data_IF_498758572571
#
_entry.id   IF_498758572571
#
_cell.length_a   1.000
_cell.length_b   1.000
_cell.length_c   1.000
_cell.angle_alpha   90.00
_cell.angle_beta   90.00
_cell.angle_gamma   90.00
#
_symmetry.space_group_name_H-M   'P 1'
#
loop_
_entity.id
_entity.type
_entity.pdbx_description
1 polymer ?
#
# COMPACT_ATOMS: atom_id res chain seq x y z
N UNK A 1 -16.65 12.90 -9.72
CA UNK A 1 -16.52 11.32 -9.26
C UNK A 1 -14.74 11.34 -8.93
N UNK A 2 -14.25 10.50 -10.01
CA UNK A 2 -13.22 10.06 -10.26
C UNK A 2 -12.03 10.95 -9.01
N UNK A 3 -11.85 12.14 -9.48
CA UNK A 3 -10.98 13.14 -8.84
C UNK A 3 -10.90 13.27 -7.24
N UNK A 4 -12.54 13.25 -6.90
CA UNK A 4 -12.73 13.60 -5.51
C UNK A 4 -12.40 11.96 -5.11
N UNK A 5 -12.51 11.02 -5.80
CA UNK A 5 -12.07 9.40 -5.13
C UNK A 5 -10.59 9.49 -4.68
N UNK A 6 -9.66 9.81 -6.24
CA UNK A 6 -8.09 9.65 -5.97
C UNK A 6 -7.16 10.80 -5.02
N UNK A 7 -8.37 12.22 -4.69
CA UNK A 7 -8.02 12.74 -3.50
C UNK A 7 -8.32 12.55 -2.14
N UNK A 8 -9.12 11.30 -1.95
CA UNK A 8 -9.69 10.98 -0.64
C UNK A 8 -8.72 9.96 -0.29
N UNK A 9 -8.52 9.02 -1.45
CA UNK A 9 -7.54 7.95 -1.20
C UNK A 9 -6.22 8.24 -1.12
N UNK A 10 -5.79 9.18 -1.18
CA UNK A 10 -4.14 9.59 -1.39
C UNK A 10 -4.40 10.73 0.46
N UNK A 11 -5.43 10.89 0.35
CA UNK A 11 -5.43 11.44 1.92
C UNK A 11 -5.52 10.58 3.14
N UNK A 12 -6.19 9.34 2.90
CA UNK A 12 -6.62 8.05 3.60
C UNK A 12 -4.97 7.44 3.86
N UNK A 13 -4.28 7.09 3.07
CA UNK A 13 -2.85 6.16 2.83
C UNK A 13 -2.29 6.55 4.13
N UNK A 14 -1.99 8.33 4.17
CA UNK A 14 -1.00 8.90 4.85
C UNK A 14 -1.34 8.18 6.58
N UNK A 15 -2.55 8.65 7.07
CA UNK A 15 -2.87 8.02 8.48
C UNK A 15 -2.58 6.76 8.74
N UNK A 16 -2.62 5.91 7.54
CA UNK A 16 -3.15 4.20 7.59
C UNK A 16 -1.60 3.90 7.72
N UNK A 17 -0.55 4.35 7.07
CA UNK A 17 0.77 4.83 6.78
C UNK A 17 1.82 4.97 8.23
N UNK A 18 1.69 6.07 8.54
CA UNK A 18 1.69 6.79 10.26
C UNK A 18 1.52 5.97 11.19
N UNK A 19 0.22 5.27 11.08
CA UNK A 19 -0.40 4.39 11.94
C UNK A 19 0.54 3.32 12.02
N UNK A 20 1.09 2.82 10.25
CA UNK A 20 1.63 1.08 10.68
C UNK A 20 2.90 1.18 10.97
N UNK A 21 3.74 2.99 10.83
CA UNK A 21 4.67 2.84 11.54
C UNK A 21 4.76 2.82 12.71
N UNK A 22 4.07 4.00 13.83
CA UNK A 22 3.85 3.97 14.97
C UNK A 22 3.82 2.63 16.05
N UNK A 23 3.05 2.02 15.15
CA UNK A 23 2.74 0.87 15.84
C UNK A 23 3.74 -0.21 15.55
N UNK A 24 4.98 -0.33 14.41
CA UNK A 24 5.80 -1.24 14.33
C UNK A 24 7.25 -0.71 15.13
N UNK A 25 7.36 0.49 14.61
CA UNK A 25 8.48 0.92 15.64
C UNK A 25 8.66 1.00 17.12
N UNK A 26 7.19 0.89 17.53
CA UNK A 26 6.66 1.05 19.21
C UNK A 26 6.67 -0.40 19.61
N UNK A 27 6.52 -1.20 18.84
CA UNK A 27 6.71 -2.57 19.23
C UNK A 27 7.83 -3.29 19.38
N UNK A 28 7.26 -3.60 21.20
CA UNK A 28 8.71 -4.18 21.32
C UNK A 28 8.27 -4.98 22.82
N UNK A 29 8.66 -6.17 23.55
CA UNK A 29 7.92 -7.11 24.58
C UNK A 29 9.16 -7.91 25.03
N UNK A 30 9.51 -7.30 26.42
CA UNK A 30 10.30 -8.62 27.17
C UNK A 30 9.60 -9.79 27.48
N UNK A 31 10.57 -10.62 27.35
CA UNK A 31 10.35 -11.97 28.19
C UNK A 31 11.66 -12.88 29.06
N UNK A 32 11.48 -12.80 30.22
CA UNK A 32 12.32 -13.72 31.27
C UNK A 32 13.15 -14.80 30.52
N UNK A 33 12.66 -15.69 29.92
CA UNK A 33 12.72 -16.87 29.42
C UNK A 33 13.54 -16.63 27.95
N UNK A 34 12.95 -15.58 27.15
CA UNK A 34 13.28 -15.75 26.13
C UNK A 34 13.99 -14.81 25.22
N UNK A 35 13.86 -13.49 26.01
CA UNK A 35 14.72 -12.42 26.21
C UNK A 35 13.59 -10.95 25.43
N UNK A 36 14.65 -9.92 25.37
CA UNK A 36 13.86 -9.08 24.57
C UNK A 36 13.45 -9.17 23.13
N UNK A 37 12.31 -9.21 22.43
CA UNK A 37 12.20 -8.92 21.19
C UNK A 37 11.42 -7.38 20.84
N UNK A 38 11.98 -6.92 19.89
CA UNK A 38 11.97 -5.30 19.43
C UNK A 38 11.49 -5.83 17.71
N UNK A 39 10.79 -4.54 16.92
CA UNK A 39 11.11 -4.58 15.64
C UNK A 39 12.29 -4.57 15.22
N UNK A 40 13.57 -3.95 15.76
CA UNK A 40 14.90 -3.61 15.45
C UNK A 40 15.67 -4.99 14.83
N UNK A 41 15.03 -5.83 15.59
CA UNK A 41 15.57 -7.54 15.89
C UNK A 41 15.11 -8.40 14.13
N UNK A 42 13.59 -7.67 13.34
CA UNK A 42 12.93 -8.25 12.53
C UNK A 42 13.40 -7.62 10.87
N UNK A 43 14.34 -7.65 9.71
CA UNK A 43 14.33 -7.06 9.39
C UNK A 43 13.27 -6.63 8.34
N UNK A 44 12.28 -7.65 8.38
CA UNK A 44 11.27 -7.53 7.41
C UNK A 44 10.05 -6.45 7.77
N UNK A 45 10.15 -5.84 9.40
CA UNK A 45 9.75 -5.36 10.04
C UNK A 45 10.19 -3.62 10.08
N UNK A 46 11.50 -3.60 9.70
CA UNK A 46 12.51 -2.29 9.21
C UNK A 46 12.09 -2.03 7.73
N UNK A 47 11.95 -3.02 7.14
CA UNK A 47 11.71 -2.83 5.64
C UNK A 47 10.32 -2.76 5.72
N UNK A 48 9.12 -3.20 6.13
CA UNK A 48 8.09 -2.45 6.06
C UNK A 48 7.67 -1.04 6.35
N UNK A 49 8.20 -0.56 7.59
CA UNK A 49 8.28 0.42 8.25
C UNK A 49 8.60 1.47 7.25
N UNK A 50 10.17 1.28 6.56
CA UNK A 50 10.93 2.22 5.35
C UNK A 50 9.76 2.39 4.35
N UNK A 51 9.23 1.28 3.62
CA UNK A 51 7.89 1.38 2.67
C UNK A 51 6.84 2.14 3.34
N UNK A 52 6.38 1.89 3.96
CA UNK A 52 5.52 2.90 4.87
C UNK A 52 5.49 4.44 5.19
N UNK A 53 6.59 4.66 5.01
CA UNK A 53 7.37 6.36 5.15
C UNK A 53 7.59 6.41 3.91
N UNK A 54 7.92 5.83 2.90
CA UNK A 54 7.92 6.47 1.13
C UNK A 54 6.56 6.55 1.24
N UNK A 55 5.58 6.03 0.82
CA UNK A 55 4.38 6.06 1.09
C UNK A 55 3.71 7.29 1.34
N UNK A 56 3.57 7.17 2.44
CA UNK A 56 3.43 8.89 3.22
C UNK A 56 3.67 9.62 2.92
N UNK A 57 5.39 9.37 2.70
CA UNK A 57 5.47 10.92 1.68
C UNK A 57 5.40 11.26 0.66
N UNK A 58 5.03 9.67 -0.71
CA UNK A 58 4.60 10.29 -1.56
C UNK A 58 3.19 10.14 -1.46
N UNK A 59 2.46 9.77 -1.06
CA UNK A 59 0.78 10.36 -0.82
C UNK A 59 0.56 11.80 -0.49
N UNK A 60 1.16 12.62 0.22
CA UNK A 60 1.47 13.81 0.94
C UNK A 60 1.63 14.36 -0.15
N UNK A 61 2.74 14.57 -0.92
CA UNK A 61 3.70 15.50 -2.40
C UNK A 61 2.46 15.09 -3.24
N UNK A 62 1.87 13.72 -3.89
CA UNK A 62 0.91 13.46 -5.05
C UNK A 62 -0.32 14.39 -4.68
N UNK A 63 -1.04 14.13 -2.81
CA UNK A 63 -1.83 15.43 -2.76
C UNK A 63 -1.99 16.42 -3.15
N UNK A 64 -0.86 17.39 -2.13
CA UNK A 64 -0.02 18.55 -2.93
C UNK A 64 -0.53 18.98 -4.16
N UNK A 65 0.43 18.24 -5.25
CA UNK A 65 0.44 18.57 -6.55
C UNK A 65 -0.80 18.79 -7.21
N UNK A 66 -1.17 17.61 -6.75
CA UNK A 66 -2.83 17.66 -7.63
C UNK A 66 -3.46 18.88 -6.92
N UNK A 67 -3.84 19.58 -5.48
CA UNK A 67 -4.32 21.09 -5.05
C UNK A 67 -3.98 22.00 -6.10
N UNK A 68 -2.76 21.87 -5.87
CA UNK A 68 -2.25 23.34 -6.42
C UNK A 68 -2.29 22.76 -8.21
N UNK A 69 -2.71 21.94 -8.58
CA UNK A 69 -2.80 21.72 -10.15
C UNK A 69 -1.20 21.80 -10.89
N UNK A 70 -0.04 21.76 -10.12
CA UNK A 70 0.65 21.96 -10.78
C UNK A 70 1.81 20.67 -11.32
N UNK A 71 0.96 19.78 -11.83
CA UNK A 71 1.50 18.49 -12.29
C UNK A 71 0.49 17.91 -13.38
N UNK A 72 -0.70 18.51 -13.76
CA UNK A 72 -2.04 17.89 -14.13
C UNK A 72 -1.37 17.20 -15.42
N UNK A 73 -0.24 18.04 -16.32
CA UNK A 73 -0.36 17.87 -17.78
C UNK A 73 0.22 16.20 -17.58
N UNK A 74 0.84 15.25 -16.46
CA UNK A 74 2.24 14.17 -16.38
C UNK A 74 1.02 13.18 -16.03
N UNK A 75 0.00 12.97 -16.29
CA UNK A 75 -0.65 11.60 -16.12
C UNK A 75 0.09 10.34 -15.97
N UNK A 76 0.76 10.39 -16.68
CA UNK A 76 2.17 9.28 -16.82
C UNK A 76 2.97 8.86 -15.60
N UNK A 77 3.12 9.99 -15.15
CA UNK A 77 4.50 10.01 -13.86
C UNK A 77 3.42 9.49 -12.73
N UNK A 78 2.30 10.01 -12.51
CA UNK A 78 1.06 9.57 -11.55
C UNK A 78 1.31 7.74 -11.67
N UNK A 79 0.60 7.43 -12.77
CA UNK A 79 1.04 5.96 -13.06
C UNK A 79 2.07 5.37 -12.42
N UNK A 80 2.69 5.79 -13.58
CA UNK A 80 4.30 4.76 -12.18
C UNK A 80 4.86 4.82 -11.50
N UNK A 81 4.19 6.13 -10.45
CA UNK A 81 4.61 5.92 -9.62
C UNK A 81 3.42 5.89 -8.65
N UNK A 82 2.62 5.33 -8.62
CA UNK A 82 1.54 4.69 -7.95
C UNK A 82 1.55 3.35 -8.13
N UNK A 83 2.14 2.58 -9.17
CA UNK A 83 2.52 1.21 -9.45
C UNK A 83 3.78 0.82 -8.81
N UNK A 84 4.85 1.34 -8.94
CA UNK A 84 6.01 1.53 -7.81
C UNK A 84 6.09 1.37 -6.54
N UNK A 85 4.87 1.99 -5.85
CA UNK A 85 4.53 2.15 -4.68
C UNK A 85 3.61 0.85 -4.10
N UNK A 86 2.74 0.75 -4.99
CA UNK A 86 2.09 -0.56 -5.04
C UNK A 86 2.82 -1.76 -4.79
N UNK A 87 4.16 -1.94 -5.60
CA UNK A 87 4.78 -3.31 -5.40
C UNK A 87 5.19 -3.41 -4.71
N UNK A 88 6.29 -2.21 -3.71
CA UNK A 88 6.63 -1.90 -2.30
C UNK A 88 6.01 -1.94 -1.45
N UNK A 89 4.86 -1.84 -1.56
CA UNK A 89 3.55 -2.31 -0.44
C UNK A 89 3.53 -3.75 -0.13
N UNK A 90 3.06 -4.53 -1.52
CA UNK A 90 2.72 -5.59 -1.36
C UNK A 90 3.98 -6.58 -0.89
N UNK A 91 5.40 -6.26 -1.50
CA UNK A 91 6.91 -7.12 -1.21
C UNK A 91 7.06 -7.03 0.45
N UNK A 92 6.94 -5.71 0.88
CA UNK A 92 6.99 -5.38 2.51
C UNK A 92 5.97 -6.12 3.60
N UNK A 93 4.41 -5.98 2.30
CA UNK A 93 3.62 -6.70 3.39
C UNK A 93 4.00 -8.42 3.37
N UNK A 94 3.98 -8.57 2.54
CA UNK A 94 4.33 -10.12 2.38
C UNK A 94 5.78 -11.07 3.01
N UNK A 95 6.86 -9.86 2.96
CA UNK A 95 8.12 -10.08 4.10
C UNK A 95 7.60 -10.63 5.42
N UNK A 96 7.03 -9.46 6.03
CA UNK A 96 5.96 -9.50 7.41
C UNK A 96 4.83 -10.38 7.49
N UNK A 97 3.64 -10.84 6.48
CA UNK A 97 3.19 -12.29 6.50
C UNK A 97 3.72 -12.92 6.88
N UNK A 98 4.67 -13.38 6.26
CA UNK A 98 5.35 -14.62 6.07
C UNK A 98 6.14 -14.83 7.73
N UNK A 99 6.92 -14.31 8.41
CA UNK A 99 7.01 -13.77 9.59
C UNK A 99 6.41 -13.75 10.96
N UNK A 100 4.76 -13.43 10.58
CA UNK A 100 3.82 -13.37 11.47
C UNK A 100 3.36 -14.46 11.30
N UNK A 101 3.38 -15.60 10.43
CA UNK A 101 2.83 -17.18 10.06
C UNK A 101 3.77 -17.96 10.87
N UNK A 102 5.02 -17.76 10.84
CA UNK A 102 5.99 -18.76 11.13
C UNK A 102 5.80 -18.11 12.82
N UNK A 103 5.51 -16.78 12.98
CA UNK A 103 5.37 -16.89 15.08
C UNK A 103 4.57 -17.04 15.61
N UNK A 104 2.92 -17.61 14.60
CA UNK A 104 2.08 -18.18 15.07
C UNK A 104 2.17 -19.45 14.65
N UNK A 105 2.33 -19.92 13.96
CA UNK A 105 1.96 -21.48 13.27
C UNK A 105 3.48 -22.27 13.82
N UNK A 106 4.60 -21.77 13.62
CA UNK A 106 5.91 -22.37 13.79
C UNK A 106 6.07 -23.07 12.45
N UNK A 107 7.34 -23.84 12.53
CA UNK A 107 7.24 -25.08 11.33
C UNK A 107 7.82 -26.04 12.13
N UNK A 108 7.25 -27.10 11.51
CA UNK A 108 7.83 -28.42 12.22
C UNK A 108 8.93 -29.15 11.20
N UNK A 109 9.10 -29.13 10.03
CA UNK A 109 9.89 -29.26 9.46
C UNK A 109 11.64 -28.66 9.06
N UNK A 110 11.30 -27.28 9.55
CA UNK A 110 12.77 -26.76 9.62
C UNK A 110 12.53 -26.57 11.29
N UNK A 111 12.27 -27.23 12.22
CA UNK A 111 12.46 -27.00 14.10
C UNK A 111 12.20 -25.73 13.95
N UNK A 112 11.26 -24.67 13.81
CA UNK A 112 10.91 -23.44 13.83
C UNK A 112 10.14 -23.67 15.10
N UNK A 113 9.84 -23.31 15.81
CA UNK A 113 8.88 -22.73 17.11
C UNK A 113 7.93 -21.64 17.00
N UNK A 114 7.02 -21.65 17.48
CA UNK A 114 5.73 -21.19 17.61
C UNK A 114 6.66 -19.52 18.64
N UNK A 115 6.79 -18.57 17.95
CA UNK A 115 6.85 -17.87 19.19
C UNK A 115 5.49 -16.87 19.80
N UNK A 116 4.35 -16.51 19.24
CA UNK A 116 3.16 -15.62 19.57
C UNK A 116 3.01 -15.89 20.62
N UNK A 117 2.92 -17.60 21.45
CA UNK A 117 2.62 -17.84 22.46
C UNK A 117 3.69 -17.33 23.76
N UNK A 118 4.70 -16.78 23.69
CA UNK A 118 5.55 -16.48 24.74
C UNK A 118 5.49 -14.94 24.11
N UNK A 119 4.99 -14.36 22.96
CA UNK A 119 5.21 -12.67 22.66
C UNK A 119 3.72 -12.33 22.09
N UNK A 120 2.66 -12.76 22.70
CA UNK A 120 1.47 -12.30 22.38
C UNK A 120 1.13 -11.20 21.84
N UNK A 121 2.00 -9.94 23.07
CA UNK A 121 1.35 -8.46 22.85
C UNK A 121 1.97 -8.01 21.65
N UNK A 122 3.32 -8.27 21.10
CA UNK A 122 4.24 -8.55 20.00
C UNK A 122 3.42 -8.78 18.96
N UNK A 123 2.84 -9.82 18.92
CA UNK A 123 2.35 -10.63 17.54
C UNK A 123 0.98 -9.72 17.36
N UNK A 124 0.32 -9.50 18.23
CA UNK A 124 -1.10 -8.85 17.86
C UNK A 124 -0.97 -7.26 17.54
N UNK A 125 -0.39 -6.62 18.38
CA UNK A 125 0.53 -5.27 17.73
C UNK A 125 1.11 -5.49 16.20
N UNK A 126 1.41 -6.27 15.67
CA UNK A 126 2.57 -6.54 14.57
C UNK A 126 1.02 -7.05 13.44
N UNK A 127 0.15 -8.03 13.83
CA UNK A 127 -1.28 -8.24 13.31
C UNK A 127 -1.96 -7.16 12.68
N UNK A 128 -2.28 -6.00 13.71
CA UNK A 128 -2.88 -5.02 13.37
C UNK A 128 -2.02 -3.78 12.42
N UNK A 129 -0.48 -3.97 12.86
CA UNK A 129 -0.05 -3.10 11.68
C UNK A 129 0.08 -3.55 10.20
N UNK A 130 -0.33 -5.01 10.10
CA UNK A 130 -0.35 -5.47 8.42
C UNK A 130 -1.21 -5.08 8.11
N UNK A 131 -2.59 -4.94 9.17
CA UNK A 131 -3.89 -4.98 8.61
C UNK A 131 -3.94 -3.77 7.53
N UNK A 132 -3.71 -2.61 8.63
CA UNK A 132 -3.17 -1.28 8.16
C UNK A 132 -2.50 -0.81 6.93
N UNK A 133 -1.65 -1.69 6.61
CA UNK A 133 -0.72 -1.58 5.91
C UNK A 133 -1.31 -2.28 4.82
N UNK A 134 -1.94 -3.62 4.55
CA UNK A 134 -2.75 -3.95 3.74
C UNK A 134 -3.85 -3.16 2.81
N UNK A 135 -4.70 -2.44 4.05
CA UNK A 135 -5.55 -1.02 3.83
C UNK A 135 -4.97 0.12 2.71
N UNK A 136 -3.90 -0.10 3.35
CA UNK A 136 -3.01 0.92 2.41
C UNK A 136 -3.09 1.09 1.16
N UNK A 137 -1.99 -0.62 0.96
CA UNK A 137 -1.77 -1.14 -0.05
C UNK A 137 -3.20 -1.14 -0.91
N UNK A 138 -4.18 -1.44 -0.67
CA UNK A 138 -5.66 -1.65 -1.37
C UNK A 138 -5.88 -0.32 -1.70
N UNK A 139 -5.52 0.76 -1.40
CA UNK A 139 -6.05 2.09 -1.86
C UNK A 139 -5.15 2.76 -2.92
N UNK A 140 -3.85 1.95 -3.35
CA UNK A 140 -2.80 2.19 -4.00
C UNK A 140 -3.24 1.40 -4.91
N UNK A 141 -3.63 0.17 -5.40
CA UNK A 141 -3.91 -0.54 -5.75
C UNK A 141 -5.34 0.01 -6.58
N UNK A 142 -6.21 0.81 -5.73
CA UNK A 142 -7.15 1.62 -6.61
C UNK A 142 -6.71 2.51 -7.50
N UNK A 143 -5.76 3.42 -6.68
CA UNK A 143 -4.86 4.36 -6.78
C UNK A 143 -4.16 4.12 -8.77
N UNK A 144 -3.62 3.19 -8.36
CA UNK A 144 -3.16 2.78 -9.70
C UNK A 144 -3.70 2.33 -10.93
N UNK A 145 -5.06 1.62 -10.55
CA UNK A 145 -6.09 1.86 -11.34
C UNK A 145 -6.83 2.91 -12.20
N UNK A 146 -7.07 3.65 -11.25
CA UNK A 146 -7.46 4.99 -11.65
C UNK A 146 -6.09 5.95 -12.52
N UNK A 147 -4.62 5.88 -11.97
CA UNK A 147 -3.72 6.46 -13.03
C UNK A 147 -3.73 5.46 -14.33
N UNK A 148 -3.94 4.92 -14.39
CA UNK A 148 -3.77 4.02 -15.38
C UNK A 148 -4.53 4.12 -16.17
N UNK A 149 -5.97 3.91 -16.34
CA UNK A 149 -6.98 4.30 -16.90
C UNK A 149 -7.14 5.84 -17.49
N UNK A 150 -6.41 7.27 -16.63
CA UNK A 150 -6.16 8.07 -17.43
C UNK A 150 -5.45 8.28 -17.94
N UNK A 151 -3.80 7.33 -17.58
CA UNK A 151 -3.02 7.72 -18.56
C UNK A 151 -3.65 6.86 -20.23
N UNK A 152 -4.11 5.53 -20.28
CA UNK A 152 -4.39 5.13 -21.43
C UNK A 152 -5.67 5.66 -21.80
N UNK A 153 -6.59 6.33 -21.51
CA UNK A 153 -7.71 7.43 -22.05
C UNK A 153 -7.41 8.27 -23.01
N UNK A 154 -6.45 8.50 -23.38
CA UNK A 154 -6.01 9.37 -24.09
C UNK A 154 -5.62 8.94 -25.54
N UNK A 155 -5.39 7.56 -25.47
CA UNK A 155 -5.70 6.66 -26.95
C UNK A 155 -6.86 6.17 -27.12
N UNK A 156 -7.93 6.56 -26.67
CA UNK A 156 -9.46 5.81 -27.09
C UNK A 156 -9.74 6.39 -28.60
N UNK A 157 -9.67 4.75 -29.55
CA UNK A 157 -9.90 5.99 -31.04
C UNK A 157 -11.25 6.70 -30.84
N UNK A 158 -11.19 7.58 -31.54
CA UNK A 158 -12.41 8.84 -32.05
C UNK A 158 -13.45 7.69 -32.46
N UNK A 159 -15.00 7.57 -31.92
CA UNK A 159 -16.17 6.49 -32.12
C UNK A 159 -16.02 6.53 -33.60
N UNK A 160 -16.60 5.60 -34.30
CA UNK A 160 -16.45 5.65 -35.69
C UNK A 160 -17.74 6.78 -35.90
N UNK A 161 -17.84 7.35 -37.22
CA UNK A 161 -19.20 8.20 -37.41
C UNK A 161 -20.29 7.22 -37.63
N UNK A 162 -21.05 7.53 -36.51
CA UNK A 162 -22.83 6.90 -37.18
C UNK A 162 -22.98 7.19 -38.17
N UNK A 163 -23.31 5.88 -38.79
CA UNK A 163 -23.89 6.23 -40.35
C UNK A 163 -25.12 6.75 -40.68
N UNK A 164 -25.43 8.46 -40.58
CA UNK A 164 -26.23 8.50 -40.67
C UNK A 164 -27.03 7.70 -41.94
N UNK A 165 -27.85 7.09 -42.09
CA UNK A 165 -28.37 6.52 -42.92
C UNK A 165 -30.09 7.54 -43.00
N UNK A 166 -29.59 8.24 -44.30
CA UNK A 166 -31.15 8.80 -44.82
C UNK A 166 -30.01 10.29 -45.31
N UNK A 167 -30.41 10.73 -46.62
CA UNK A 167 -31.81 10.48 -47.28
C UNK A 167 -31.05 10.91 -48.86
N UNK A 168 -31.48 10.24 -49.96
CA UNK A 168 -31.89 10.80 -51.37
C UNK A 168 -32.95 9.49 -51.93
N UNK A 169 -33.91 10.72 -51.96
CA UNK A 169 -35.11 10.35 -52.89
C UNK A 169 -34.82 10.99 -54.44
N UNK A 170 -34.36 10.29 -55.45
CA UNK A 170 -34.55 11.06 -56.68
C UNK A 170 -34.80 9.50 -57.61
#
# INVERSE_FOLDING_TARGET
>A
MLKILDFSLRLSVIPLSVATIWLTVTNKQDNSMYGDLKYSNLTGLKYMVFISGICASYAFIAAVCTCIRCIVTKTWLFFVSDQIVAYLMVTSGAAVVEILYLAYNGDREVTWSEACTSYGKFCYRLKVAVILHALAFSCFVILAVISAYRAFSIFEPPLAPSKEVGEDRA
#
